data_IF_040340249532
#
_entry.id   IF_040340249532
#
_cell.length_a   1.000
_cell.length_b   1.000
_cell.length_c   1.000
_cell.angle_alpha   90.00
_cell.angle_beta   90.00
_cell.angle_gamma   90.00
#
_symmetry.space_group_name_H-M   'P 1'
#
loop_
_entity.id
_entity.type
_entity.pdbx_description
1 polymer ?
#
# COMPACT_ATOMS: atom_id res chain seq x y z
N UNK A 1 23.95 49.27 -15.43
CA UNK A 1 24.62 48.35 -15.40
C UNK A 1 25.00 47.55 -14.33
N UNK A 2 26.66 47.71 -13.50
CA UNK A 2 26.75 47.02 -12.88
C UNK A 2 26.00 47.57 -11.67
N UNK A 3 25.73 48.86 -11.47
CA UNK A 3 24.76 49.07 -9.65
C UNK A 3 23.44 47.50 -10.09
N UNK A 4 22.87 47.71 -10.95
CA UNK A 4 21.45 47.03 -11.49
C UNK A 4 21.88 45.11 -11.51
N UNK A 5 22.71 44.82 -11.75
CA UNK A 5 23.49 43.67 -11.49
C UNK A 5 23.68 42.91 -10.55
N UNK A 6 24.57 43.96 -9.32
CA UNK A 6 24.36 43.82 -7.87
C UNK A 6 23.42 44.16 -6.85
N UNK A 7 22.31 44.60 -7.73
CA UNK A 7 21.33 44.66 -6.68
C UNK A 7 20.30 43.02 -7.03
N UNK A 8 20.82 42.90 -7.97
CA UNK A 8 19.86 41.58 -8.47
C UNK A 8 20.16 40.29 -8.00
N UNK A 9 21.57 40.25 -7.73
CA UNK A 9 22.58 39.54 -7.41
C UNK A 9 22.50 39.48 -5.76
N UNK A 10 22.13 40.43 -5.07
CA UNK A 10 22.02 40.96 -3.53
C UNK A 10 20.13 40.18 -3.18
N UNK A 11 19.58 40.35 -4.24
CA UNK A 11 18.03 39.71 -3.88
C UNK A 11 17.77 38.87 -4.20
N UNK A 12 18.53 38.00 -5.22
CA UNK A 12 18.70 36.32 -5.04
C UNK A 12 19.63 35.80 -3.89
N UNK A 13 20.29 36.39 -3.57
CA UNK A 13 20.88 35.69 -2.13
C UNK A 13 19.92 35.93 -1.12
N UNK A 14 19.76 36.57 -0.88
CA UNK A 14 18.37 36.72 0.36
C UNK A 14 17.25 35.88 -0.41
N UNK A 15 16.99 36.00 -0.99
CA UNK A 15 15.80 34.87 -1.72
C UNK A 15 15.88 33.66 -1.13
N UNK A 16 17.29 32.98 -1.89
CA UNK A 16 17.76 32.01 -1.39
C UNK A 16 17.87 31.61 -0.06
N UNK A 17 18.07 32.35 0.34
CA UNK A 17 19.20 32.35 1.76
C UNK A 17 17.55 31.69 2.87
N UNK A 18 16.42 32.76 2.72
CA UNK A 18 14.85 32.50 2.80
C UNK A 18 14.47 31.53 2.81
N UNK A 19 14.62 31.05 1.26
CA UNK A 19 14.24 29.54 0.87
C UNK A 19 14.77 28.54 1.52
N UNK A 20 15.98 28.66 1.84
CA UNK A 20 17.01 27.66 2.71
C UNK A 20 16.34 27.49 4.38
N UNK A 21 16.20 29.05 4.96
CA UNK A 21 15.37 28.78 6.28
C UNK A 21 14.49 28.09 6.44
N UNK A 22 13.58 28.72 5.59
CA UNK A 22 11.99 28.38 5.32
C UNK A 22 12.19 26.16 5.17
N UNK A 23 12.92 25.73 4.21
CA UNK A 23 12.97 24.14 4.29
C UNK A 23 13.61 23.70 5.54
N UNK A 24 14.58 23.99 6.15
CA UNK A 24 15.05 23.59 7.28
C UNK A 24 14.04 23.90 8.35
N UNK A 25 12.95 25.02 8.32
CA UNK A 25 11.84 24.94 9.34
C UNK A 25 10.63 24.07 8.76
N UNK A 26 10.70 23.65 7.94
CA UNK A 26 9.56 22.74 7.37
C UNK A 26 10.07 21.33 8.01
N UNK A 27 11.20 20.77 7.50
CA UNK A 27 11.54 19.61 8.18
C UNK A 27 12.09 19.45 9.08
N UNK A 28 12.38 20.68 10.04
CA UNK A 28 12.03 19.87 11.62
C UNK A 28 11.49 20.09 12.43
N UNK A 29 9.71 21.06 11.86
CA UNK A 29 8.76 20.91 12.35
C UNK A 29 8.00 19.34 11.84
N UNK A 30 8.15 19.00 10.62
CA UNK A 30 7.85 17.66 10.41
C UNK A 30 8.19 16.48 10.81
N UNK A 31 9.96 16.62 11.28
CA UNK A 31 10.40 15.35 12.36
C UNK A 31 9.75 15.85 13.46
N UNK A 32 9.93 16.51 14.07
CA UNK A 32 9.05 16.96 15.50
C UNK A 32 7.30 16.41 15.57
N UNK A 33 7.08 16.68 14.17
CA UNK A 33 5.53 16.48 14.61
C UNK A 33 5.31 14.51 14.15
N UNK A 34 6.15 13.91 13.57
CA UNK A 34 6.52 12.84 12.71
C UNK A 34 6.31 11.88 14.45
N UNK A 35 7.86 12.44 15.25
CA UNK A 35 8.11 11.83 16.54
C UNK A 35 7.13 11.67 17.70
N UNK A 36 6.13 12.95 17.33
CA UNK A 36 5.05 13.07 18.82
C UNK A 36 4.37 12.06 18.04
N UNK A 37 3.82 11.89 16.97
CA UNK A 37 2.62 11.23 16.04
C UNK A 37 3.41 9.21 16.74
N UNK A 38 4.77 9.33 16.36
CA UNK A 38 5.13 7.61 16.87
C UNK A 38 5.25 7.33 18.49
N UNK A 39 5.42 8.54 19.03
CA UNK A 39 5.84 8.24 20.52
C UNK A 39 3.62 7.86 20.83
N UNK A 40 2.93 8.57 20.22
CA UNK A 40 1.82 8.69 20.71
C UNK A 40 1.50 6.96 20.13
N UNK A 41 2.00 6.26 18.97
CA UNK A 41 1.41 4.93 18.41
C UNK A 41 2.39 4.05 18.86
N UNK A 42 3.24 4.39 19.72
CA UNK A 42 4.43 3.33 20.17
C UNK A 42 3.26 2.34 21.22
N UNK A 43 2.48 2.49 22.11
CA UNK A 43 1.43 1.50 23.02
C UNK A 43 0.67 0.42 21.72
N UNK A 44 0.76 1.03 20.65
CA UNK A 44 -0.08 0.15 19.55
C UNK A 44 1.05 -0.63 18.68
N UNK A 45 1.89 -0.53 18.62
CA UNK A 45 2.97 -1.55 18.03
C UNK A 45 2.99 -3.29 18.34
N UNK A 46 3.17 -3.51 17.49
CA UNK A 46 3.00 -5.16 18.00
C UNK A 46 4.11 -5.26 16.71
N UNK A 47 5.11 -5.37 17.34
CA UNK A 47 6.53 -5.85 16.18
C UNK A 47 6.73 -7.66 16.57
N UNK A 48 6.72 -8.30 15.14
CA UNK A 48 7.16 -9.48 14.77
C UNK A 48 8.19 -9.37 13.69
N UNK A 49 9.53 -10.66 14.11
CA UNK A 49 10.57 -10.52 13.67
C UNK A 49 10.55 -10.74 11.93
N UNK A 50 10.91 -10.13 10.81
CA UNK A 50 10.92 -10.68 9.51
C UNK A 50 12.27 -10.98 9.20
N UNK A 51 13.06 -11.44 10.38
CA UNK A 51 14.59 -12.07 10.29
C UNK A 51 15.60 -11.06 10.24
N UNK A 52 15.87 -10.22 9.92
CA UNK A 52 16.95 -9.01 10.38
C UNK A 52 16.11 -7.33 10.59
N UNK A 53 14.85 -7.31 10.70
CA UNK A 53 14.03 -6.26 10.81
C UNK A 53 12.90 -6.79 11.79
N UNK A 54 12.51 -5.72 12.13
CA UNK A 54 10.34 -6.67 12.58
C UNK A 54 9.50 -5.69 12.00
N UNK A 55 8.20 -6.70 11.89
CA UNK A 55 7.05 -5.68 10.83
C UNK A 55 6.38 -5.64 11.95
N UNK A 56 4.98 -4.67 11.67
CA UNK A 56 4.37 -3.99 12.89
C UNK A 56 2.90 -4.99 12.47
N UNK A 57 2.55 -5.70 13.25
CA UNK A 57 1.23 -6.25 12.84
C UNK A 57 0.11 -5.67 13.56
N UNK A 58 -1.36 -5.01 12.85
CA UNK A 58 -2.60 -4.83 13.72
C UNK A 58 -3.74 -6.16 13.92
N UNK A 59 -4.02 -6.54 14.76
CA UNK A 59 -4.62 -7.81 14.63
C UNK A 59 -6.44 -7.08 14.85
N UNK A 60 -6.89 -7.51 14.06
CA UNK A 60 -8.32 -6.66 13.71
C UNK A 60 -9.47 -7.63 13.99
N UNK A 61 -10.90 -7.58 14.36
CA UNK A 61 -11.96 -8.25 14.37
C UNK A 61 -11.87 -9.76 14.70
N UNK A 62 -12.29 -10.98 14.78
CA UNK A 62 -12.27 -11.86 15.89
C UNK A 62 -11.23 -12.78 15.89
N UNK A 63 -10.50 -12.87 16.93
CA UNK A 63 -9.50 -13.53 17.12
C UNK A 63 -9.46 -15.01 16.89
N UNK A 64 -10.79 -15.38 17.37
CA UNK A 64 -10.99 -16.76 17.22
C UNK A 64 -12.18 -17.17 15.71
N UNK A 65 -11.64 -16.17 14.77
CA UNK A 65 -12.63 -16.33 13.62
C UNK A 65 -12.00 -17.40 12.73
N UNK A 66 -13.37 -17.43 12.07
CA UNK A 66 -13.17 -19.12 10.78
C UNK A 66 -11.93 -18.95 9.99
N UNK A 67 -11.90 -17.93 9.40
CA UNK A 67 -10.79 -17.15 8.23
C UNK A 67 -9.63 -16.39 8.89
N UNK A 68 -8.53 -16.83 8.49
CA UNK A 68 -7.41 -15.30 8.43
C UNK A 68 -7.18 -14.78 7.42
N UNK A 69 -7.34 -13.74 7.47
CA UNK A 69 -6.85 -12.72 6.48
C UNK A 69 -5.87 -11.95 6.52
N UNK A 70 -4.84 -11.95 5.61
CA UNK A 70 -4.04 -11.60 5.47
C UNK A 70 -3.78 -10.16 4.45
N UNK A 71 -3.68 -9.09 5.16
CA UNK A 71 -4.43 -7.66 4.32
C UNK A 71 -2.86 -7.28 3.46
N UNK A 72 -2.62 -7.35 2.28
CA UNK A 72 -1.31 -6.54 1.68
C UNK A 72 -1.56 -5.19 0.74
N UNK A 73 -1.64 -4.13 1.34
CA UNK A 73 -0.89 -3.11 1.17
C UNK A 73 -0.70 -2.27 -0.40
N UNK A 74 -1.22 -1.45 -0.75
CA UNK A 74 -1.15 -0.77 -1.92
C UNK A 74 0.53 -0.09 -1.81
N UNK A 75 0.99 0.41 -3.01
CA UNK A 75 2.05 1.58 -2.60
C UNK A 75 1.92 2.58 -1.90
N UNK A 76 2.55 2.50 -0.42
CA UNK A 76 2.87 3.91 0.24
C UNK A 76 1.16 3.49 1.51
N UNK A 77 0.84 2.96 1.44
CA UNK A 77 -0.38 2.83 2.64
C UNK A 77 -0.04 1.78 4.00
N UNK A 78 0.72 2.16 4.73
CA UNK A 78 1.33 1.99 6.01
C UNK A 78 0.36 2.39 7.30
N UNK A 79 -1.08 2.44 6.87
CA UNK A 79 -2.09 2.71 7.51
C UNK A 79 -3.60 1.86 7.25
N UNK A 80 -2.96 0.67 6.82
CA UNK A 80 -4.89 0.05 6.13
C UNK A 80 -5.46 -0.47 7.54
N UNK A 81 -4.75 -0.43 8.73
CA UNK A 81 -6.02 -0.91 9.43
C UNK A 81 -7.03 0.17 10.01
N UNK A 82 -6.53 1.71 9.70
CA UNK A 82 -7.41 3.04 9.31
C UNK A 82 -7.93 2.93 7.75
N UNK A 83 -7.48 3.01 6.92
CA UNK A 83 -7.67 3.44 5.62
C UNK A 83 -9.03 2.17 4.95
N UNK A 84 -9.10 1.08 5.60
CA UNK A 84 -9.33 0.09 5.29
C UNK A 84 -10.84 -0.36 6.19
N UNK A 85 -11.18 0.40 7.40
CA UNK A 85 -11.79 -0.04 8.55
C UNK A 85 -13.61 0.04 8.01
N UNK A 86 -13.72 0.96 7.07
CA UNK A 86 -14.82 1.09 6.85
C UNK A 86 -15.96 -0.40 5.67
N UNK A 87 -14.92 -0.88 5.34
CA UNK A 87 -14.82 -1.65 4.42
C UNK A 87 -14.69 -3.38 4.99
N UNK A 88 -13.85 -3.25 6.28
CA UNK A 88 -13.46 -4.65 7.05
C UNK A 88 -14.66 -4.60 7.66
N UNK A 89 -15.28 -3.80 8.29
CA UNK A 89 -16.51 -4.01 9.48
C UNK A 89 -17.49 -4.66 9.09
N UNK A 90 -17.64 -4.88 7.28
CA UNK A 90 -18.66 -5.97 7.07
C UNK A 90 -18.00 -7.56 7.45
N UNK A 91 -16.72 -7.78 7.29
CA UNK A 91 -15.96 -9.04 7.51
C UNK A 91 -15.21 -9.34 8.98
N UNK A 92 -14.99 -8.19 9.74
CA UNK A 92 -14.08 -8.70 10.93
C UNK A 92 -14.95 -9.22 12.09
N UNK A 93 -16.52 -9.88 12.07
CA UNK A 93 -16.63 -10.18 13.30
C UNK A 93 -16.95 -11.96 13.41
N UNK A 94 -16.75 -12.00 12.25
CA UNK A 94 -16.58 -13.54 11.96
C UNK A 94 -15.06 -14.26 11.60
N UNK A 95 -13.97 -12.91 11.21
CA UNK A 95 -12.66 -12.89 10.78
C UNK A 95 -11.70 -12.82 11.60
N UNK A 96 -10.90 -13.23 11.51
CA UNK A 96 -9.62 -12.53 12.03
C UNK A 96 -8.37 -12.00 10.38
N UNK A 97 -8.38 -10.55 10.97
CA UNK A 97 -7.65 -9.69 9.58
C UNK A 97 -6.13 -9.81 10.80
N UNK A 98 -5.09 -9.72 9.75
CA UNK A 98 -4.26 -9.24 9.90
C UNK A 98 -3.24 -8.44 8.97
N UNK A 99 -3.29 -6.85 9.55
CA UNK A 99 -2.64 -5.77 8.98
C UNK A 99 -1.12 -6.05 8.72
N UNK A 100 -0.60 -6.30 8.33
CA UNK A 100 1.11 -6.41 8.05
C UNK A 100 1.63 -5.33 7.73
N UNK A 101 1.93 -4.06 7.73
CA UNK A 101 3.20 -3.22 7.63
C UNK A 101 4.48 -3.69 6.83
N UNK A 102 4.57 -3.57 5.72
CA UNK A 102 5.59 -3.99 4.92
C UNK A 102 6.81 -2.81 5.12
N UNK A 103 8.28 -3.41 5.24
CA UNK A 103 9.62 -2.69 5.59
C UNK A 103 9.08 -1.57 5.10
N UNK A 104 9.41 -0.76 5.88
CA UNK A 104 9.51 0.98 6.11
C UNK A 104 8.16 1.62 5.87
N UNK A 105 7.07 0.81 5.39
CA UNK A 105 5.90 1.13 6.15
C UNK A 105 5.67 1.50 7.44
N UNK A 106 4.02 2.70 7.75
CA UNK A 106 3.38 2.69 8.95
C UNK A 106 4.39 2.47 9.80
N UNK A 107 4.13 1.58 11.23
CA UNK A 107 5.26 1.40 12.10
C UNK A 107 6.15 0.04 12.14
N UNK A 108 6.48 0.11 11.12
CA UNK A 108 7.25 -1.11 10.52
C UNK A 108 8.83 -0.64 10.90
N UNK A 109 9.92 -1.41 11.21
CA UNK A 109 11.03 -1.14 10.49
C UNK A 109 11.47 -0.52 9.01
N UNK A 110 12.57 0.34 9.00
CA UNK A 110 12.77 0.02 7.50
C UNK A 110 14.27 -1.19 7.46
N UNK A 111 14.21 -1.25 5.99
CA UNK A 111 15.53 -2.35 5.67
C UNK A 111 16.17 -1.33 4.41
N UNK A 112 17.40 -1.84 3.97
CA UNK A 112 18.07 -1.68 2.74
C UNK A 112 17.91 -3.02 2.38
N UNK A 113 17.23 -4.14 2.72
CA UNK A 113 17.46 -5.54 2.30
C UNK A 113 16.34 -5.28 0.72
N UNK A 114 16.83 -5.48 -0.34
CA UNK A 114 15.96 -5.67 -1.79
C UNK A 114 14.95 -5.95 -1.47
N UNK A 115 14.05 -5.27 -1.89
CA UNK A 115 12.26 -5.19 -2.09
C UNK A 115 11.64 -5.99 -3.02
N UNK A 116 12.41 -7.51 -3.44
CA UNK A 116 12.10 -8.26 -4.65
C UNK A 116 10.87 -8.84 -3.66
N UNK A 117 9.73 -9.13 -4.94
CA UNK A 117 8.45 -9.90 -4.84
C UNK A 117 8.45 -11.02 -3.58
N UNK A 118 9.62 -12.02 -4.17
CA UNK A 118 10.07 -13.16 -3.24
C UNK A 118 10.26 -12.32 -1.66
N UNK A 119 11.38 -11.46 -1.62
CA UNK A 119 11.49 -11.51 -0.14
C UNK A 119 10.10 -10.51 0.67
N UNK A 120 9.67 -9.83 -0.24
CA UNK A 120 8.27 -9.08 0.35
C UNK A 120 7.42 -10.43 1.22
N UNK A 121 6.90 -11.22 0.16
CA UNK A 121 6.34 -12.73 0.52
C UNK A 121 7.04 -13.52 1.37
N UNK A 122 8.01 -13.48 1.63
CA UNK A 122 8.40 -14.28 2.73
C UNK A 122 8.87 -13.45 3.88
N UNK A 123 8.82 -12.46 4.13
CA UNK A 123 8.49 -11.71 5.28
C UNK A 123 7.55 -12.21 5.91
N UNK A 124 6.27 -11.71 5.17
CA UNK A 124 4.67 -11.87 5.31
C UNK A 124 4.73 -13.27 5.99
N UNK A 125 5.76 -14.23 5.39
CA UNK A 125 5.37 -15.57 5.68
C UNK A 125 5.96 -15.98 6.81
N UNK A 126 7.42 -15.17 7.26
CA UNK A 126 8.34 -14.97 8.40
C UNK A 126 7.62 -14.74 9.45
N UNK A 127 7.00 -13.57 9.67
CA UNK A 127 6.13 -12.80 10.24
C UNK A 127 4.67 -13.79 11.09
N UNK A 128 4.24 -14.05 10.39
CA UNK A 128 3.19 -15.19 10.38
C UNK A 128 3.64 -16.29 11.27
N UNK A 129 4.66 -17.13 10.83
CA UNK A 129 5.30 -18.66 11.36
C UNK A 129 5.71 -17.51 12.89
N UNK A 130 6.09 -16.48 12.72
CA UNK A 130 6.66 -16.47 14.23
C UNK A 130 5.44 -16.26 15.46
N UNK A 131 4.31 -15.78 14.40
CA UNK A 131 3.21 -15.31 15.80
C UNK A 131 2.54 -16.58 15.98
N UNK A 132 2.76 -17.99 15.21
CA UNK A 132 2.13 -19.33 15.65
C UNK A 132 0.88 -18.90 14.62
N UNK A 133 1.16 -18.13 13.63
CA UNK A 133 -0.32 -18.34 12.68
C UNK A 133 -0.42 -19.80 11.43
N UNK A 134 -1.30 -20.24 11.29
CA UNK A 134 -1.54 -21.42 10.93
C UNK A 134 -1.93 -21.02 9.30
N UNK A 135 -2.03 -21.30 7.99
CA UNK A 135 -2.70 -21.43 7.14
C UNK A 135 -3.82 -23.23 6.89
N UNK A 136 -4.33 -22.47 6.19
CA UNK A 136 -4.39 -21.70 4.84
C UNK A 136 -5.04 -20.48 4.68
N UNK A 137 -4.62 -19.10 4.10
CA UNK A 137 -5.44 -18.02 4.32
C UNK A 137 -6.05 -17.44 3.42
N UNK A 138 -6.85 -16.99 3.82
CA UNK A 138 -7.53 -15.78 3.00
C UNK A 138 -6.23 -14.52 2.34
N UNK A 139 -5.87 -14.39 1.28
CA UNK A 139 -4.91 -12.86 0.51
C UNK A 139 -5.87 -12.29 0.23
N UNK A 140 -5.46 -10.76 0.81
CA UNK A 140 -6.70 -9.91 0.42
C UNK A 140 -5.93 -8.51 0.30
N UNK A 141 -5.19 -8.27 -1.35
CA UNK A 141 -4.57 -6.99 -1.73
C UNK A 141 -5.26 -5.99 -2.31
N UNK A 142 -4.46 -4.97 -2.70
CA UNK A 142 -4.82 -4.03 -2.85
C UNK A 142 -3.62 -3.23 -3.96
N UNK A 143 -3.80 -3.22 -5.36
CA UNK A 143 -2.70 -2.08 -5.94
C UNK A 143 -1.87 -3.09 -5.76
N UNK A 144 -0.58 -2.68 -5.48
CA UNK A 144 0.98 -3.48 -5.67
C UNK A 144 0.69 -4.36 -5.18
N UNK A 145 -0.26 -4.24 -3.56
CA UNK A 145 -0.38 -5.79 -2.42
C UNK A 145 -1.21 -6.81 -3.51
N UNK A 146 -1.54 -6.47 -4.30
CA UNK A 146 -2.17 -7.77 -5.56
C UNK A 146 -1.12 -8.39 -6.55
N UNK A 147 -0.15 -7.73 -6.38
CA UNK A 147 0.85 -8.32 -7.06
C UNK A 147 1.44 -9.45 -6.38
N UNK A 148 1.72 -9.25 -5.09
CA UNK A 148 2.46 -10.02 -3.53
C UNK A 148 1.68 -11.46 -3.72
N UNK A 149 0.10 -10.75 -3.15
CA UNK A 149 -0.97 -12.17 -3.69
C UNK A 149 -1.14 -12.75 -4.64
N UNK A 150 -1.06 -12.19 -6.01
CA UNK A 150 -0.52 -13.39 -6.88
C UNK A 150 0.31 -14.00 -7.02
N UNK A 151 1.80 -13.55 -6.77
CA UNK A 151 2.89 -14.40 -6.35
C UNK A 151 3.00 -15.23 -5.25
N UNK A 152 2.17 -14.76 -4.28
CA UNK A 152 2.09 -16.02 -2.77
C UNK A 152 1.30 -17.19 -3.22
N UNK A 153 -0.12 -16.91 -4.09
CA UNK A 153 -0.99 -17.68 -4.42
C UNK A 153 -0.45 -18.79 -5.75
N UNK A 154 0.57 -18.25 -6.47
CA UNK A 154 0.91 -19.44 -6.88
C UNK A 154 2.44 -20.19 -7.06
N UNK A 155 2.76 -19.55 -5.91
CA UNK A 155 4.34 -20.19 -5.41
C UNK A 155 3.93 -21.30 -4.38
N UNK A 156 2.48 -21.00 -3.40
CA UNK A 156 2.55 -21.33 -2.19
C UNK A 156 0.81 -21.54 -2.17
N UNK A 157 0.67 -22.38 -3.19
CA UNK A 157 -1.02 -22.15 -3.28
C UNK A 157 -2.03 -23.39 -1.84
N UNK A 158 -0.57 -24.14 -1.49
CA UNK A 158 -1.36 -25.13 -0.13
C UNK A 158 -1.55 -24.06 1.00
N UNK A 159 -1.08 -22.94 1.36
CA UNK A 159 -1.27 -22.02 2.15
C UNK A 159 -2.51 -20.80 2.09
N UNK A 160 -3.08 -21.46 0.80
CA UNK A 160 -3.88 -19.90 0.47
C UNK A 160 -5.40 -20.98 0.32
N UNK A 161 -6.25 -20.34 0.95
CA UNK A 161 -7.67 -20.91 0.89
C UNK A 161 -8.27 -19.75 -0.27
N UNK A 162 -8.09 -18.70 -0.29
CA UNK A 162 -8.32 -17.69 -1.36
C UNK A 162 -7.92 -16.22 -1.80
N UNK A 163 -7.99 -15.91 -2.66
CA UNK A 163 -7.69 -14.20 -2.58
C UNK A 163 -8.45 -13.35 -3.30
N UNK A 164 -8.62 -12.00 -2.42
CA UNK A 164 -9.41 -10.76 -3.08
C UNK A 164 -8.36 -10.06 -3.46
N UNK A 165 -8.26 -9.45 -4.88
CA UNK A 165 -7.31 -8.21 -5.13
C UNK A 165 -8.43 -7.27 -5.64
N UNK A 166 -8.33 -6.37 -4.74
CA UNK A 166 -8.89 -4.70 -5.04
C UNK A 166 -8.01 -3.49 -5.93
N UNK A 167 -8.78 -3.98 -6.89
CA UNK A 167 -8.09 -2.69 -8.23
C UNK A 167 -6.20 -3.03 -8.39
N UNK A 168 -5.89 -4.23 -8.31
CA UNK A 168 -4.77 -4.91 -8.10
C UNK A 168 -3.63 -4.54 -9.44
N UNK A 169 -2.39 -4.54 -9.20
CA UNK A 169 -1.15 -4.53 -10.58
C UNK A 169 -1.54 -5.60 -11.51
N UNK A 170 -1.92 -4.44 -12.54
CA UNK A 170 -1.67 -5.99 -13.79
C UNK A 170 -0.48 -5.78 -14.38
N UNK A 171 0.18 -7.27 -13.65
CA UNK A 171 2.23 -7.63 -13.78
C UNK A 171 2.11 -7.51 -15.31
N UNK A 172 1.11 -7.59 -16.02
CA UNK A 172 1.53 -8.16 -17.84
C UNK A 172 1.47 -6.53 -18.60
N UNK A 173 0.78 -5.45 -17.71
CA UNK A 173 0.80 -3.99 -18.34
C UNK A 173 1.75 -3.41 -17.32
N UNK A 174 2.69 -3.51 -16.82
CA UNK A 174 3.94 -2.59 -16.34
C UNK A 174 5.12 -3.00 -17.37
N UNK A 175 5.30 -1.48 -17.76
CA UNK A 175 6.38 -1.65 -18.68
C UNK A 175 7.91 -0.55 -17.78
N UNK A 176 8.80 -0.79 -18.70
CA UNK A 176 10.04 0.27 -18.27
C UNK A 176 9.88 1.94 -18.24
N UNK A 177 8.63 2.16 -19.20
CA UNK A 177 8.41 3.93 -18.99
C UNK A 177 7.75 4.11 -18.01
N UNK A 178 6.48 3.07 -17.95
CA UNK A 178 5.79 3.22 -16.14
C UNK A 178 7.01 3.42 -15.05
N UNK A 179 7.58 2.19 -15.13
CA UNK A 179 8.67 1.97 -13.89
C UNK A 179 9.79 3.59 -13.55
N UNK A 180 10.13 3.70 -14.98
CA UNK A 180 10.96 4.98 -14.89
C UNK A 180 10.16 6.27 -14.52
N UNK A 181 9.03 6.57 -14.82
CA UNK A 181 8.17 7.62 -14.37
C UNK A 181 7.89 7.54 -12.76
N UNK A 182 7.51 6.08 -12.38
CA UNK A 182 7.63 5.92 -10.95
C UNK A 182 8.70 6.34 -10.40
N UNK A 183 9.57 5.56 -10.66
CA UNK A 183 11.15 6.25 -10.15
C UNK A 183 11.30 7.61 -10.00
N UNK A 184 10.92 8.72 -11.28
CA UNK A 184 11.35 9.98 -10.98
C UNK A 184 10.35 11.08 -9.67
N UNK A 185 8.73 10.47 -9.77
CA UNK A 185 7.89 10.74 -9.23
C UNK A 185 8.08 10.44 -7.51
N UNK A 186 9.02 9.49 -7.54
CA UNK A 186 9.22 8.63 -6.33
C UNK A 186 10.59 9.45 -5.86
N UNK A 187 11.58 9.47 -6.48
CA UNK A 187 12.92 10.38 -6.07
C UNK A 187 12.19 11.85 -5.72
N UNK A 188 11.61 12.24 -6.67
CA UNK A 188 11.00 13.73 -5.83
C UNK A 188 10.10 13.86 -4.94
N UNK A 189 9.37 12.92 -4.52
CA UNK A 189 8.56 13.02 -3.20
C UNK A 189 9.32 12.68 -2.12
N UNK A 190 10.55 11.61 -2.27
CA UNK A 190 11.13 11.56 -1.24
C UNK A 190 11.75 12.93 -0.61
N UNK A 191 12.71 13.75 -1.42
CA UNK A 191 13.24 14.54 -1.51
C UNK A 191 12.23 15.74 -1.03
N UNK A 192 10.98 15.98 -1.05
CA UNK A 192 9.91 16.60 -0.46
C UNK A 192 9.48 16.02 1.02
N UNK A 193 9.90 14.80 0.93
CA UNK A 193 9.32 14.40 2.56
C UNK A 193 11.04 15.00 3.23
N UNK A 194 12.01 14.87 3.20
CA UNK A 194 12.98 15.08 3.51
C UNK A 194 13.40 16.62 4.33
N UNK A 195 12.68 17.54 3.41
CA UNK A 195 12.44 18.82 3.18
C UNK A 195 11.28 18.88 4.27
N UNK A 196 10.49 18.06 4.78
CA UNK A 196 8.99 18.15 5.27
C UNK A 196 8.09 19.54 4.58
N UNK A 197 8.17 18.69 3.26
CA UNK A 197 6.82 20.05 2.66
C UNK A 197 5.73 18.56 2.04
N UNK A 198 5.85 17.73 1.99
CA UNK A 198 5.50 16.62 1.55
C UNK A 198 3.72 16.21 2.09
N UNK A 199 3.74 16.03 3.68
CA UNK A 199 2.74 16.21 4.29
C UNK A 199 1.97 17.58 4.27
N UNK A 200 2.54 18.70 4.30
CA UNK A 200 1.67 20.51 3.94
C UNK A 200 1.10 19.89 2.22
N UNK A 201 1.81 19.23 1.28
CA UNK A 201 0.90 18.93 0.23
C UNK A 201 -0.17 18.01 -0.13
N UNK A 202 0.64 16.92 0.53
CA UNK A 202 -0.66 15.80 0.88
C UNK A 202 -1.70 16.38 1.60
N UNK A 203 -1.68 17.14 2.65
CA UNK A 203 -2.73 17.74 3.48
C UNK A 203 -3.76 18.68 2.50
N UNK A 204 -3.44 19.19 1.46
CA UNK A 204 -4.06 20.03 0.75
C UNK A 204 -5.06 18.76 -0.43
N UNK A 205 -4.64 17.91 -0.42
CA UNK A 205 -5.10 16.89 -1.84
C UNK A 205 -6.02 15.81 -1.39
N UNK A 206 -5.19 15.22 0.05
CA UNK A 206 -5.61 14.06 0.58
C UNK A 206 -6.95 14.18 1.92
N UNK A 207 -6.55 15.18 2.77
CA UNK A 207 -6.94 15.60 4.12
C UNK A 207 -8.27 15.71 4.20
N UNK A 208 -9.48 15.86 3.54
CA UNK A 208 -10.66 16.24 3.46
C UNK A 208 -10.67 14.78 3.11
N UNK A 209 -10.29 14.11 1.80
CA UNK A 209 -11.00 12.32 1.80
C UNK A 209 -11.07 12.00 2.85
N UNK A 210 -9.50 11.85 3.48
CA UNK A 210 -9.60 11.10 5.09
C UNK A 210 -10.62 11.64 5.70
N UNK A 211 -11.06 12.54 6.15
CA UNK A 211 -11.81 12.94 7.13
C UNK A 211 -12.84 12.32 7.16
N UNK A 212 -13.76 12.34 5.54
CA UNK A 212 -14.89 11.55 5.77
C UNK A 212 -14.83 10.18 6.41
N UNK A 213 -13.61 9.69 6.37
CA UNK A 213 -13.69 8.05 6.43
C UNK A 213 -12.85 7.96 8.28
N UNK A 214 -12.19 8.77 8.70
CA UNK A 214 -11.54 8.79 9.90
C UNK A 214 -11.64 10.06 10.93
N UNK A 215 -11.08 9.98 11.95
CA UNK A 215 -11.29 11.37 12.79
C UNK A 215 -9.99 11.71 12.52
N UNK A 216 -9.89 13.26 12.54
CA UNK A 216 -8.81 14.04 12.50
C UNK A 216 -7.73 14.01 13.12
N UNK A 217 -7.44 13.13 13.92
CA UNK A 217 -6.28 12.52 14.94
C UNK A 217 -5.63 11.34 14.19
N UNK A 218 -6.49 10.49 13.50
CA UNK A 218 -5.95 9.29 12.27
C UNK A 218 -5.76 10.02 11.39
N UNK A 219 -6.33 11.00 10.42
CA UNK A 219 -6.42 11.30 9.10
C UNK A 219 -4.99 12.22 9.46
N UNK A 220 -4.54 13.23 10.68
CA UNK A 220 -3.15 13.51 10.65
C UNK A 220 -1.84 12.06 11.11
N UNK A 221 -2.66 10.89 11.89
CA UNK A 221 -1.19 9.78 11.77
C UNK A 221 -1.18 8.90 10.21
N UNK A 222 -1.95 9.67 9.31
CA UNK A 222 -2.37 8.54 7.99
C UNK A 222 -1.46 9.28 7.31
N UNK A 223 -1.41 10.61 7.25
CA UNK A 223 -0.41 11.80 6.41
C UNK A 223 0.97 11.57 7.19
N UNK A 224 1.11 11.55 8.00
CA UNK A 224 2.60 11.77 8.77
C UNK A 224 3.55 10.35 8.45
N UNK A 225 2.59 9.21 8.54
CA UNK A 225 3.12 7.66 8.37
C UNK A 225 2.94 7.63 6.72
N UNK A 226 2.22 8.10 6.11
CA UNK A 226 2.24 8.11 4.47
C UNK A 226 3.76 8.60 4.07
N UNK A 227 3.84 9.84 4.63
CA UNK A 227 5.72 10.57 4.38
C UNK A 227 6.29 9.99 4.83
N UNK A 228 6.34 9.25 6.12
CA UNK A 228 7.39 8.89 6.48
C UNK A 228 7.75 7.33 5.46
N UNK A 229 6.48 6.81 4.89
CA UNK A 229 6.88 5.60 4.18
C UNK A 229 7.55 5.93 2.44
N UNK A 230 6.64 7.07 2.07
CA UNK A 230 7.46 7.99 1.44
C UNK A 230 8.73 7.54 1.43
N UNK A 231 9.33 8.17 2.40
CA UNK A 231 11.18 8.62 2.35
C UNK A 231 11.98 7.26 2.94
N UNK A 232 11.23 6.40 2.96
CA UNK A 232 11.98 5.10 3.50
C UNK A 232 13.03 4.48 2.96
N UNK A 233 13.92 3.95 2.91
CA UNK A 233 14.53 2.84 1.94
C UNK A 233 13.94 1.90 1.28
N UNK A 234 13.24 1.04 1.93
CA UNK A 234 12.41 0.06 1.53
C UNK A 234 11.54 0.28 0.44
N UNK A 235 10.15 1.29 0.84
CA UNK A 235 9.45 1.76 -0.48
C UNK A 235 10.55 2.36 -1.52
N UNK A 236 11.57 3.39 -1.54
CA UNK A 236 12.12 3.45 -2.80
C UNK A 236 12.73 2.27 -3.28
N UNK A 237 13.31 1.00 -2.39
CA UNK A 237 13.57 -0.04 -3.11
C UNK A 237 12.73 -0.63 -4.29
N UNK A 238 11.35 -0.96 -3.64
CA UNK A 238 10.11 -1.50 -3.95
C UNK A 238 9.73 -1.09 -5.53
N UNK A 239 9.75 0.46 -5.71
CA UNK A 239 9.79 1.49 -6.68
C UNK A 239 10.82 0.92 -7.68
N UNK A 240 12.19 1.25 -7.44
CA UNK A 240 13.09 0.75 -8.42
C UNK A 240 12.42 -0.39 -8.59
N UNK A 241 12.04 -1.29 -7.66
CA UNK A 241 11.65 -2.68 -8.77
C UNK A 241 10.78 -3.31 -9.57
N UNK A 242 9.72 -2.40 -9.01
CA UNK A 242 8.42 -2.44 -9.55
C UNK A 242 8.01 -3.44 -11.28
N UNK A 243 8.50 -2.57 -12.10
CA UNK A 243 9.00 -3.65 -13.17
C UNK A 243 9.65 -4.96 -13.31
N UNK A 244 10.62 -5.68 -12.66
CA UNK A 244 11.40 -6.83 -12.15
C UNK A 244 10.18 -7.69 -11.18
N UNK A 245 10.19 -7.21 -10.37
CA UNK A 245 8.89 -7.45 -9.53
C UNK A 245 7.38 -8.31 -10.23
N UNK A 246 7.12 -7.64 -11.41
CA UNK A 246 5.89 -7.58 -12.22
C UNK A 246 6.13 -8.83 -13.14
N UNK A 247 7.57 -8.63 -13.38
CA UNK A 247 7.80 -9.43 -14.50
C UNK A 247 8.05 -10.88 -13.98
N UNK A 248 8.43 -10.99 -13.07
CA UNK A 248 8.71 -12.04 -12.16
C UNK A 248 7.53 -12.71 -11.54
N UNK A 249 6.01 -11.44 -10.92
CA UNK A 249 5.03 -12.52 -10.59
C UNK A 249 4.58 -13.02 -12.40
N UNK A 250 4.29 -12.35 -13.29
CA UNK A 250 3.14 -12.81 -14.35
C UNK A 250 4.61 -13.76 -14.80
N UNK A 251 5.94 -14.11 -14.43
CA UNK A 251 6.36 -15.32 -15.29
C UNK A 251 6.28 -16.80 -14.15
N UNK A 252 5.40 -16.54 -13.25
CA UNK A 252 5.78 -17.10 -11.99
C UNK A 252 4.08 -17.54 -11.76
N UNK A 253 3.40 -17.20 -12.64
CA UNK A 253 1.54 -17.20 -12.42
C UNK A 253 1.57 -18.85 -13.14
N UNK A 254 1.14 -19.44 -12.52
CA UNK A 254 0.45 -20.93 -12.73
C UNK A 254 -1.23 -20.64 -12.59
N UNK A 255 -2.12 -21.70 -13.43
CA UNK A 255 -3.43 -21.47 -13.24
C UNK A 255 -3.27 -22.91 -11.97
N UNK A 256 -4.15 -22.33 -11.04
CA UNK A 256 -4.80 -23.36 -9.80
C UNK A 256 -6.20 -22.89 -9.79
N UNK A 257 -6.41 -24.00 -8.42
CA UNK A 257 -8.23 -24.56 -7.96
C UNK A 257 -8.16 -23.37 -7.12
N UNK A 258 -7.48 -22.42 -6.31
CA UNK A 258 -7.88 -21.68 -5.48
C UNK A 258 -8.65 -20.40 -5.61
N UNK A 259 -9.41 -20.46 -5.47
CA UNK A 259 -10.47 -19.03 -5.32
C UNK A 259 -10.61 -17.72 -5.14
N UNK A 260 -10.78 -17.13 -6.72
CA UNK A 260 -9.68 -15.95 -6.70
C UNK A 260 -11.24 -14.87 -7.14
N UNK A 261 -11.36 -13.75 -6.44
CA UNK A 261 -11.82 -12.19 -6.82
C UNK A 261 -11.30 -11.25 -7.11
N UNK A 262 -11.23 -10.33 -8.42
CA UNK A 262 -10.83 -9.47 -8.76
C UNK A 262 -12.03 -8.14 -8.35
N UNK A 263 -11.74 -7.31 -7.94
CA UNK A 263 -12.88 -6.41 -7.74
C UNK A 263 -11.60 -5.03 -8.61
N UNK A 264 -12.43 -5.30 -9.91
CA UNK A 264 -12.15 -3.91 -10.77
C UNK A 264 -12.21 -2.62 -10.37
N UNK A 265 -12.08 -1.73 -10.35
CA UNK A 265 -12.62 -0.15 -10.09
C UNK A 265 -13.00 0.42 -11.59
N UNK A 266 -12.05 0.30 -12.67
CA UNK A 266 -12.45 0.18 -14.02
C UNK A 266 -12.70 2.32 -14.33
N UNK A 267 -12.28 2.90 -13.26
CA UNK A 267 -12.46 4.38 -13.46
C UNK A 267 -11.59 5.10 -14.81
N UNK A 268 -10.82 4.65 -14.86
CA UNK A 268 -10.35 5.85 -16.44
C UNK A 268 -11.18 4.94 -17.76
N UNK A 269 -11.98 4.26 -17.25
CA UNK A 269 -12.61 3.63 -18.59
C UNK A 269 -14.04 3.75 -18.67
N UNK A 270 -14.47 4.33 -18.05
CA UNK A 270 -16.62 4.76 -17.73
C UNK A 270 -17.08 5.02 -18.78
N UNK A 271 -16.34 5.21 -20.14
CA UNK A 271 -16.68 5.58 -21.39
C UNK A 271 -16.63 4.88 -22.84
N UNK A 272 -15.84 3.68 -22.10
CA UNK A 272 -15.43 2.51 -23.48
C UNK A 272 -15.79 1.17 -22.66
N UNK A 273 -17.00 0.56 -22.61
CA UNK A 273 -17.11 -0.77 -21.56
C UNK A 273 -16.27 -1.66 -22.30
N UNK A 274 -15.66 -1.64 -23.75
CA UNK A 274 -15.27 -2.91 -24.20
C UNK A 274 -13.79 -2.82 -23.88
N UNK A 275 -13.22 -2.04 -23.06
CA UNK A 275 -11.92 -2.09 -22.62
C UNK A 275 -11.67 -2.73 -21.37
N UNK A 276 -12.50 -2.94 -20.51
CA UNK A 276 -12.42 -3.08 -19.43
C UNK A 276 -12.42 -4.31 -19.24
N UNK A 277 -12.90 -5.64 -19.93
CA UNK A 277 -12.62 -6.81 -19.61
C UNK A 277 -11.47 -7.60 -20.18
N UNK A 278 -10.95 -6.72 -21.05
CA UNK A 278 -9.84 -7.61 -22.03
C UNK A 278 -8.59 -7.55 -21.39
N UNK A 279 -8.35 -6.44 -20.48
CA UNK A 279 -7.11 -6.35 -19.51
C UNK A 279 -7.11 -7.43 -18.36
N UNK A 280 -8.13 -7.57 -17.87
CA UNK A 280 -8.33 -8.88 -17.15
C UNK A 280 -7.95 -10.29 -17.39
N UNK A 281 -8.48 -10.48 -18.76
CA UNK A 281 -8.56 -11.91 -18.94
C UNK A 281 -7.49 -12.40 -19.25
N UNK A 282 -6.60 -11.95 -19.44
CA UNK A 282 -5.11 -12.63 -19.73
C UNK A 282 -4.69 -12.94 -18.62
N UNK A 283 -4.42 -12.14 -17.40
CA UNK A 283 -4.39 -11.94 -16.11
C UNK A 283 -5.40 -13.59 -15.02
N UNK A 284 -6.56 -13.64 -15.51
CA UNK A 284 -7.23 -14.17 -15.00
C UNK A 284 -7.26 -15.40 -15.12
N UNK A 285 -6.93 -15.78 -16.38
CA UNK A 285 -6.90 -16.35 -17.23
C UNK A 285 -5.24 -18.04 -16.68
N UNK A 286 -4.15 -16.60 -16.79
CA UNK A 286 -3.30 -16.99 -16.15
C UNK A 286 -2.95 -17.57 -14.59
N UNK A 287 -3.76 -17.18 -14.10
CA UNK A 287 -4.01 -17.21 -12.25
C UNK A 287 -5.27 -18.89 -12.06
N UNK A 288 -5.98 -19.10 -13.26
CA UNK A 288 -6.95 -20.35 -12.93
C UNK A 288 -7.77 -19.99 -11.72
N UNK A 289 -9.13 -19.95 -11.96
CA UNK A 289 -10.66 -20.09 -10.72
C UNK A 289 -10.42 -18.47 -10.46
N UNK A 290 -10.94 -17.31 -11.30
CA UNK A 290 -10.96 -16.05 -10.61
C UNK A 290 -12.10 -15.69 -11.47
N UNK A 291 -12.77 -14.65 -11.06
CA UNK A 291 -14.15 -14.16 -10.68
C UNK A 291 -13.87 -12.73 -11.05
N UNK A 292 -14.12 -11.76 -12.01
CA UNK A 292 -13.89 -10.43 -12.30
C UNK A 292 -15.69 -9.82 -11.72
N UNK A 293 -15.47 -8.73 -10.80
CA UNK A 293 -16.28 -8.09 -10.62
C UNK A 293 -16.00 -6.76 -10.44
N UNK A 294 -16.62 -5.79 -11.56
CA UNK A 294 -16.49 -4.93 -12.11
C UNK A 294 -16.87 -3.86 -11.30
N UNK A 295 -16.94 -3.14 -10.26
CA UNK A 295 -17.01 -1.82 -9.36
C UNK A 295 -16.34 -0.15 -9.41
N UNK A 296 -17.10 0.07 -10.29
CA UNK A 296 -16.79 1.60 -10.78
C UNK A 296 -16.51 2.53 -9.73
N UNK A 297 -15.49 3.02 -9.96
CA UNK A 297 -14.90 4.39 -8.54
C UNK A 297 -13.40 4.68 -8.77
N UNK A 298 -12.76 5.05 -8.18
CA UNK A 298 -11.53 5.64 -7.68
C UNK A 298 -10.54 4.36 -7.31
N UNK A 299 -9.17 4.49 -7.60
CA UNK A 299 -8.31 2.95 -7.50
C UNK A 299 -8.07 3.14 -6.20
N UNK A 300 -8.48 3.99 -4.78
CA UNK A 300 -9.29 3.76 -3.50
C UNK A 300 -10.28 2.90 -3.12
N UNK A 301 -10.79 2.21 -3.91
CA UNK A 301 -12.31 1.37 -4.53
C UNK A 301 -12.62 0.98 -2.67
N UNK A 302 -11.83 0.89 -1.84
CA UNK A 302 -12.61 0.45 -0.58
C UNK A 302 -12.96 1.13 0.39
N UNK A 303 -12.44 2.38 -0.11
CA UNK A 303 -12.30 3.81 0.52
C UNK A 303 -13.87 4.40 0.11
N UNK A 304 -13.49 4.65 -1.22
CA UNK A 304 -14.65 5.70 -2.04
C UNK A 304 -15.91 4.39 -2.16
N UNK A 305 -16.08 3.44 -2.44
CA UNK A 305 -17.03 2.07 -2.25
C UNK A 305 -16.80 1.05 -1.22
N UNK A 306 -16.61 1.34 0.62
CA UNK A 306 -16.37 0.77 1.43
C UNK A 306 -17.89 -0.34 1.41
N UNK A 307 -18.89 0.11 1.60
CA UNK A 307 -20.09 -0.87 1.77
C UNK A 307 -20.04 -1.79 0.34
N UNK A 308 -20.07 -1.64 -0.70
CA UNK A 308 -20.28 -2.81 -1.78
C UNK A 308 -18.64 -3.08 -2.07
N UNK A 309 -17.66 -3.08 -2.16
CA UNK A 309 -16.34 -3.48 -1.68
C UNK A 309 -16.69 -4.74 -0.76
N UNK A 310 -17.20 -4.37 0.75
CA UNK A 310 -17.70 -5.20 1.89
C UNK A 310 -18.31 -6.40 1.59
N UNK A 311 -19.69 -6.13 1.25
CA UNK A 311 -20.20 -6.61 0.54
C UNK A 311 -19.82 -7.92 -0.40
N UNK A 312 -18.90 -7.81 -1.26
CA UNK A 312 -18.34 -8.54 -2.55
C UNK A 312 -17.23 -9.11 -1.78
N UNK A 313 -16.66 -8.92 -0.85
CA UNK A 313 -15.34 -9.50 0.12
C UNK A 313 -16.18 -10.68 0.57
N UNK A 314 -17.37 -10.01 1.62
CA UNK A 314 -18.33 -10.90 2.68
C UNK A 314 -19.10 -12.08 1.66
N UNK A 315 -19.23 -12.09 0.07
CA UNK A 315 -19.97 -12.88 -0.10
C UNK A 315 -19.19 -13.94 -0.97
N UNK A 316 -17.59 -13.38 -1.42
CA UNK A 316 -16.59 -14.31 -1.50
C UNK A 316 -16.12 -15.05 -0.68
N UNK A 317 -16.01 -14.69 0.58
CA UNK A 317 -15.94 -15.39 1.99
C UNK A 317 -16.56 -16.52 2.59
N UNK A 318 -17.94 -16.39 2.24
CA UNK A 318 -19.18 -17.40 2.49
C UNK A 318 -19.19 -18.00 1.44
N UNK A 319 -18.68 -18.07 0.63
CA UNK A 319 -18.84 -19.14 -0.73
C UNK A 319 -17.53 -19.91 -0.17
N UNK A 320 -16.25 -19.48 0.26
CA UNK A 320 -15.56 -20.77 0.84
C UNK A 320 -15.74 -21.61 2.30
N UNK A 321 -17.08 -21.35 2.50
CA UNK A 321 -17.53 -22.16 3.58
C UNK A 321 -18.16 -23.25 3.10
#
# INVERSE_FOLDING_TARGET
>A
MKKFLKYTRRFFIVALSLLVVLLIFTSIFYRVKLHKIMNTLEPCRYLVSAGDYDLNVSVVGNKNGKHTIVCCAGLNDGTMNFSWRKMTKYIEKDNKLLFIDRAGYGLSEDTRTDRTVEQIVEDYRTVLKNMGQEGPYILMGHSIGGMYTSYWQSKYPEEVEGVIIMDGTLCNLVDEEEKTAAVKQWRFLSIAEKVGLEPLVMKKFYYNNLLDNVSAREADFHLYLFSKTTGSHATISEVNLIYDNAQTVWNSLEPNDVPKVFIDASYQVANDQSFEKDYWIPYSEKMGNCDIVPLYGSHSIYFEKSKECGNIVKNFIAELD
#
